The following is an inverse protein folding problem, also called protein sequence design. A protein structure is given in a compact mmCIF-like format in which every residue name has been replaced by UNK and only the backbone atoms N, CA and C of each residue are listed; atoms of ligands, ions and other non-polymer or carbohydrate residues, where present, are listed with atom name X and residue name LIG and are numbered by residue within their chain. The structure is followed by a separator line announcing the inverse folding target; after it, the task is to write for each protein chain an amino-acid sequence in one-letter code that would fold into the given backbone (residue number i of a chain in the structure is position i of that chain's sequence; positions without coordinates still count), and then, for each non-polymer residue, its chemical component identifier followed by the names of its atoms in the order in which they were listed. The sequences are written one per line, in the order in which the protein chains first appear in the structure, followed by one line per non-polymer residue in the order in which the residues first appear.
data_IF_386815661901
#
_entry.id   IF_386815661901
#
_cell.length_a   1.000
_cell.length_b   1.000
_cell.length_c   1.000
_cell.angle_alpha   90.00
_cell.angle_beta   90.00
_cell.angle_gamma   90.00
#
_symmetry.space_group_name_H-M   'P 1'
#
loop_
_entity.id
_entity.type
_entity.pdbx_description
1 polymer ?
#
# COMPACT_ATOMS: atom_id res chain seq x y z
N UNK A 1 -1.38 38.53 -23.58
CA UNK A 1 -0.48 37.23 -23.53
C UNK A 1 0.06 36.71 -22.38
N UNK A 2 0.26 37.30 -21.15
CA UNK A 2 0.52 36.67 -19.99
C UNK A 2 -1.01 35.76 -19.16
N UNK A 3 -1.71 36.87 -19.31
CA UNK A 3 -3.26 36.21 -18.77
C UNK A 3 -3.26 34.52 -19.60
N UNK A 4 -3.00 34.41 -20.61
CA UNK A 4 -3.81 32.79 -20.40
C UNK A 4 -3.18 32.07 -20.52
N UNK A 5 -1.41 32.40 -20.16
CA UNK A 5 -0.60 31.58 -19.36
C UNK A 5 -1.04 31.30 -17.71
N UNK A 6 -1.35 32.09 -16.66
CA UNK A 6 -1.99 32.32 -16.17
C UNK A 6 -3.01 31.15 -15.26
N UNK A 7 -4.20 31.54 -16.29
CA UNK A 7 -5.50 30.53 -16.49
C UNK A 7 -4.55 28.90 -16.71
N UNK A 8 -4.01 28.73 -17.57
CA UNK A 8 -3.31 27.56 -18.35
C UNK A 8 -2.68 26.78 -16.95
N UNK A 9 -2.19 27.49 -16.54
CA UNK A 9 -1.55 26.92 -15.04
C UNK A 9 -2.49 26.72 -13.67
N UNK A 10 -3.55 27.81 -13.77
CA UNK A 10 -4.60 27.39 -12.95
C UNK A 10 -5.44 26.12 -13.09
N UNK A 11 -5.81 26.03 -14.39
CA UNK A 11 -6.31 24.55 -14.71
C UNK A 11 -5.11 23.34 -14.21
N UNK A 12 -4.18 23.64 -15.17
CA UNK A 12 -3.11 22.70 -14.52
C UNK A 12 -3.35 21.80 -12.91
N UNK A 13 -3.10 23.20 -12.20
CA UNK A 13 -3.21 22.81 -10.75
C UNK A 13 -4.69 22.15 -9.97
N UNK A 14 -5.57 22.50 -10.79
CA UNK A 14 -6.69 22.28 -10.19
C UNK A 14 -6.62 20.55 -10.90
N UNK A 15 -6.46 20.16 -11.62
CA UNK A 15 -6.33 18.77 -12.31
C UNK A 15 -5.51 17.65 -11.11
N UNK A 16 -4.47 18.74 -10.72
CA UNK A 16 -3.21 17.67 -9.81
C UNK A 16 -4.42 17.48 -8.52
N UNK A 17 -5.39 18.44 -8.05
CA UNK A 17 -5.81 17.98 -6.86
C UNK A 17 -7.08 16.65 -6.47
N UNK A 18 -7.30 16.22 -7.66
CA UNK A 18 -7.70 15.01 -7.63
C UNK A 18 -7.43 13.60 -7.72
N UNK A 19 -6.01 13.81 -7.27
CA UNK A 19 -5.45 12.34 -7.37
C UNK A 19 -5.26 11.39 -6.11
N UNK A 20 -5.41 12.20 -4.74
CA UNK A 20 -5.36 12.27 -3.54
C UNK A 20 -6.60 11.61 -2.93
N UNK A 21 -7.59 10.60 -3.15
CA UNK A 21 -8.68 10.13 -2.83
C UNK A 21 -8.13 9.10 -1.24
N UNK A 22 -8.99 10.03 0.15
CA UNK A 22 -8.39 9.31 0.98
C UNK A 22 -9.82 8.78 1.42
N UNK A 23 -9.69 7.50 2.26
CA UNK A 23 -11.08 7.08 2.84
C UNK A 23 -11.56 7.98 4.04
N UNK A 24 -12.26 8.83 4.53
CA UNK A 24 -13.01 9.33 5.41
C UNK A 24 -13.10 8.20 6.94
N UNK A 25 -12.78 8.85 8.02
CA UNK A 25 -13.31 7.25 9.51
C UNK A 25 -14.68 7.13 8.92
N UNK A 26 -15.81 6.93 8.59
CA UNK A 26 -16.88 6.55 8.64
C UNK A 26 -16.80 6.00 7.40
N UNK A 27 -15.83 5.97 5.92
CA UNK A 27 -15.64 4.90 5.52
C UNK A 27 -14.95 3.97 5.65
N UNK A 28 -14.23 4.06 6.45
CA UNK A 28 -13.21 3.20 7.01
C UNK A 28 -13.94 1.97 8.01
N UNK A 29 -15.04 2.33 8.24
CA UNK A 29 -15.64 1.53 9.10
C UNK A 29 -16.41 0.32 8.32
N UNK A 30 -16.25 0.57 7.26
CA UNK A 30 -17.46 -0.60 6.01
C UNK A 30 -15.98 -1.74 5.82
N UNK A 31 -14.46 -1.10 6.12
CA UNK A 31 -13.55 -2.04 5.89
C UNK A 31 -13.00 -3.04 6.18
N UNK A 32 -12.89 -4.15 5.94
CA UNK A 32 -12.51 -5.51 6.04
C UNK A 32 -11.00 -5.25 5.83
N UNK A 33 -9.94 -5.59 7.27
CA UNK A 33 -8.70 -4.97 7.10
C UNK A 33 -7.62 -6.50 7.44
N UNK A 34 -6.94 -6.16 6.53
CA UNK A 34 -5.64 -7.31 7.10
C UNK A 34 -4.68 -6.95 7.33
N UNK A 35 -4.04 -7.29 8.28
CA UNK A 35 -2.91 -6.42 9.24
C UNK A 35 -2.04 -7.66 8.64
N UNK A 36 -0.31 -6.98 8.14
CA UNK A 36 0.19 -7.37 7.78
C UNK A 36 2.05 -6.94 8.28
N UNK A 37 2.67 -8.04 8.99
CA UNK A 37 3.87 -7.86 9.41
C UNK A 37 4.81 -7.82 8.22
N UNK A 38 5.64 -6.80 7.57
CA UNK A 38 6.22 -6.96 6.47
C UNK A 38 7.21 -7.85 5.92
N UNK A 39 7.95 -8.32 7.08
CA UNK A 39 9.55 -8.82 7.03
C UNK A 39 8.11 -10.82 7.33
N UNK A 40 7.36 -10.61 7.70
CA UNK A 40 7.11 -11.87 7.50
C UNK A 40 6.19 -12.50 6.88
N UNK A 41 5.31 -11.69 5.82
CA UNK A 41 4.40 -12.05 5.04
C UNK A 41 4.57 -12.82 3.88
N UNK A 42 5.81 -11.58 3.00
CA UNK A 42 6.34 -12.66 1.39
C UNK A 42 7.09 -12.10 1.47
N UNK A 43 8.16 -12.58 0.56
CA UNK A 43 9.37 -12.24 0.11
C UNK A 43 9.97 -12.32 -1.21
N UNK A 44 10.13 -11.01 -2.11
CA UNK A 44 10.51 -10.91 -3.06
C UNK A 44 11.00 -12.11 -4.11
N UNK A 45 11.41 -13.01 -3.47
CA UNK A 45 11.83 -13.92 -4.11
C UNK A 45 10.55 -15.25 -4.70
N UNK A 46 9.82 -14.74 -3.68
CA UNK A 46 8.82 -16.13 -3.58
C UNK A 46 9.01 -17.59 -3.22
N UNK A 47 10.53 -16.81 -2.04
CA UNK A 47 10.88 -18.79 -1.10
C UNK A 47 9.85 -19.06 0.05
N UNK A 48 9.40 -20.08 0.21
CA UNK A 48 8.37 -20.30 1.20
C UNK A 48 9.80 -21.38 1.79
N UNK A 49 10.88 -21.52 1.25
CA UNK A 49 11.72 -22.81 2.30
C UNK A 49 12.60 -22.00 2.95
N UNK A 50 12.88 -20.87 2.83
CA UNK A 50 14.20 -20.15 2.90
C UNK A 50 14.45 -19.69 4.54
N UNK A 51 15.21 -20.32 5.07
CA UNK A 51 15.70 -20.70 6.11
C UNK A 51 15.03 -18.93 7.13
N UNK A 52 14.45 -18.88 8.27
CA UNK A 52 14.44 -17.49 8.59
C UNK A 52 14.43 -18.14 10.16
N UNK A 53 15.45 -17.09 11.28
CA UNK A 53 15.48 -16.88 12.20
C UNK A 53 14.31 -16.06 12.97
N UNK A 54 13.71 -16.44 14.03
CA UNK A 54 12.24 -15.46 14.69
C UNK A 54 12.80 -14.35 15.26
N UNK A 55 14.10 -14.06 15.47
CA UNK A 55 15.00 -13.68 16.10
C UNK A 55 15.62 -12.35 15.20
N UNK A 56 15.57 -12.65 13.82
CA UNK A 56 16.17 -11.68 13.09
C UNK A 56 15.02 -11.35 11.82
N UNK A 57 15.63 -10.84 10.74
CA UNK A 57 14.51 -10.29 9.64
C UNK A 57 14.65 -11.63 8.54
N UNK A 58 13.39 -11.83 8.60
CA UNK A 58 12.96 -12.72 7.38
C UNK A 58 13.21 -12.33 6.08
N UNK A 59 13.15 -10.90 5.67
CA UNK A 59 13.63 -10.67 4.87
C UNK A 59 12.17 -10.35 3.69
N UNK A 60 11.03 -10.58 4.64
CA UNK A 60 9.79 -10.40 3.68
C UNK A 60 10.07 -8.73 3.70
N UNK A 61 9.23 -8.46 1.92
CA UNK A 61 9.42 -6.81 1.42
C UNK A 61 8.27 -6.51 0.85
N UNK A 62 7.77 -5.42 0.71
CA UNK A 62 6.64 -4.65 -0.15
C UNK A 62 6.52 -5.50 -1.12
N UNK A 63 7.12 -5.54 -2.47
CA UNK A 63 7.09 -6.03 -3.02
C UNK A 63 6.53 -7.70 -2.97
N UNK A 64 6.91 -8.44 -1.92
CA UNK A 64 6.59 -9.93 -1.57
C UNK A 64 4.71 -9.44 -1.24
N UNK A 65 4.72 -8.26 -0.30
CA UNK A 65 3.49 -8.11 -0.14
C UNK A 65 2.48 -7.89 -1.59
N UNK A 66 2.79 -7.02 -2.60
CA UNK A 66 2.64 -6.43 -3.84
C UNK A 66 2.19 -7.78 -4.44
N UNK A 67 2.88 -9.19 -4.81
CA UNK A 67 2.55 -10.65 -5.42
C UNK A 67 1.65 -11.26 -4.46
N UNK A 68 0.82 -10.76 -3.40
CA UNK A 68 0.36 -11.35 -2.61
C UNK A 68 -0.95 -11.03 -2.56
N UNK A 69 -1.55 -9.71 -3.41
CA UNK A 69 -2.81 -8.98 -3.50
C UNK A 69 -4.02 -9.41 -3.47
N UNK A 70 -3.66 -10.59 -4.61
CA UNK A 70 -4.68 -11.38 -5.21
C UNK A 70 -5.21 -12.53 -3.61
N UNK A 71 -4.36 -12.78 -3.03
CA UNK A 71 -4.59 -13.32 -1.66
C UNK A 71 -4.66 -13.27 -1.13
N UNK A 72 -5.13 -11.48 -0.77
CA UNK A 72 -5.49 -10.83 0.29
C UNK A 72 -6.98 -10.32 -0.12
N UNK A 73 -7.25 -10.52 -1.44
CA UNK A 73 -8.53 -9.40 -2.06
C UNK A 73 -9.74 -10.98 -1.98
N UNK A 74 -8.92 -12.52 -2.52
CA UNK A 74 -9.90 -13.38 -2.54
C UNK A 74 -10.36 -13.28 -1.48
N UNK A 75 -9.63 -13.43 -0.58
CA UNK A 75 -10.39 -13.98 1.16
C UNK A 75 -11.45 -12.80 1.55
N UNK A 76 -11.65 -11.57 1.14
CA UNK A 76 -12.79 -10.55 1.06
C UNK A 76 -12.43 -9.76 2.08
N UNK A 77 -10.93 -9.61 2.17
CA UNK A 77 -10.34 -8.03 2.87
C UNK A 77 -10.31 -6.94 1.64
N UNK A 78 -10.48 -5.92 2.03
CA UNK A 78 -11.03 -4.30 1.68
C UNK A 78 -9.69 -3.74 2.01
N UNK A 79 -8.84 -3.93 3.02
CA UNK A 79 -7.79 -3.34 2.97
C UNK A 79 -6.53 -3.69 3.72
N UNK A 80 -4.98 -3.65 3.70
CA UNK A 80 -3.91 -3.65 3.98
C UNK A 80 -3.59 -2.81 5.60
N UNK A 81 -3.22 -3.33 6.43
CA UNK A 81 -2.68 -2.49 7.65
C UNK A 81 -1.44 -2.97 7.53
N UNK A 82 -0.42 -2.19 6.95
CA UNK A 82 1.48 -2.36 7.75
C UNK A 82 1.59 -2.25 8.58
N UNK A 83 2.33 -3.27 9.24
CA UNK A 83 3.74 -2.57 10.16
C UNK A 83 5.20 -2.25 9.60
N UNK A 84 5.30 -1.70 10.25
CA UNK A 84 6.76 -0.69 9.75
C UNK A 84 7.69 -2.18 10.11
N UNK A 85 8.91 -2.61 9.25
CA UNK A 85 10.15 -3.18 9.74
C UNK A 85 10.78 -2.42 11.14
N UNK A 86 10.82 -3.61 11.93
CA UNK A 86 11.36 -3.06 13.11
C UNK A 86 12.71 -2.62 12.90
N UNK A 87 13.66 -1.71 13.26
CA UNK A 87 14.71 -1.03 12.63
C UNK A 87 15.95 -2.04 14.06
#
# INVERSE_FOLDING_TARGET
MVANYVSQLLFAFLYLTELAQCLTPAQWRSQSIYQVFTDRFARTDGSTTASCDVNKYCGGTFQGIIKQLDYIQNMGFTAVRIHKPDS
#
